data_IF_763191388678
#
_entry.id   IF_763191388678
#
_cell.length_a   1.000
_cell.length_b   1.000
_cell.length_c   1.000
_cell.angle_alpha   90.00
_cell.angle_beta   90.00
_cell.angle_gamma   90.00
#
_symmetry.space_group_name_H-M   'P 1'
#
loop_
_entity.id
_entity.type
_entity.pdbx_description
1 polymer ?
#
# COMPACT_ATOMS: atom_id res chain seq x y z
N UNK A 1 34.38 35.64 -11.72
CA UNK A 1 35.21 35.26 -10.63
C UNK A 1 34.22 33.34 -10.55
N UNK A 2 35.00 32.82 -10.22
CA UNK A 2 34.69 31.33 -9.76
C UNK A 2 33.31 30.54 -9.41
N UNK A 3 32.71 29.33 -10.15
CA UNK A 3 33.00 28.10 -10.05
C UNK A 3 32.90 27.39 -8.79
N UNK A 4 31.84 26.56 -8.83
CA UNK A 4 32.16 25.21 -8.19
C UNK A 4 30.89 24.40 -8.67
N UNK A 5 31.07 23.92 -9.59
CA UNK A 5 30.56 22.81 -10.59
C UNK A 5 32.14 21.98 -10.84
N UNK A 6 32.07 21.23 -10.55
CA UNK A 6 33.29 20.03 -11.36
C UNK A 6 32.34 19.13 -12.20
N UNK A 7 32.49 19.70 -13.81
CA UNK A 7 32.81 18.62 -14.36
C UNK A 7 33.71 18.10 -14.74
N UNK A 8 33.84 16.55 -14.46
CA UNK A 8 34.64 15.81 -15.66
C UNK A 8 34.13 14.35 -15.34
N UNK A 9 34.05 13.97 -16.60
CA UNK A 9 33.59 12.69 -17.15
C UNK A 9 34.93 11.82 -16.62
N UNK A 10 34.32 10.91 -16.09
CA UNK A 10 35.62 9.55 -15.62
C UNK A 10 33.92 8.45 -15.20
N UNK A 11 34.54 6.81 -15.92
CA UNK A 11 33.63 5.85 -15.93
C UNK A 11 33.43 5.97 -14.32
N UNK A 12 32.01 5.57 -14.01
CA UNK A 12 32.49 4.03 -12.60
C UNK A 12 30.98 3.70 -13.13
N UNK A 13 31.24 2.94 -14.05
CA UNK A 13 31.02 1.11 -14.20
C UNK A 13 31.37 0.99 -12.51
N UNK A 14 30.68 0.26 -11.92
CA UNK A 14 30.84 -0.44 -10.71
C UNK A 14 30.46 0.30 -9.54
N UNK A 15 28.92 0.11 -9.34
CA UNK A 15 28.35 0.54 -7.85
C UNK A 15 27.76 -0.62 -8.10
N UNK A 16 27.84 -1.41 -7.48
CA UNK A 16 27.41 -2.71 -6.61
C UNK A 16 26.13 -3.38 -7.50
N UNK A 17 26.37 -3.85 -8.15
CA UNK A 17 25.22 -4.86 -8.66
C UNK A 17 25.12 -6.12 -6.90
N UNK A 18 24.73 -6.06 -6.07
CA UNK A 18 25.26 -7.64 -5.20
C UNK A 18 24.68 -8.71 -6.39
N UNK A 19 25.84 -9.67 -6.46
CA UNK A 19 25.78 -10.96 -6.50
C UNK A 19 24.46 -11.60 -6.11
N UNK A 20 23.54 -12.44 -7.16
CA UNK A 20 22.58 -13.00 -5.78
C UNK A 20 23.06 -14.13 -5.19
N UNK A 21 23.77 -13.51 -3.89
CA UNK A 21 23.10 -14.63 -2.72
C UNK A 21 22.42 -14.42 -1.81
N UNK A 22 22.60 -15.20 -1.26
CA UNK A 22 21.08 -16.19 -0.31
C UNK A 22 20.12 -15.15 0.57
N UNK A 23 18.95 -14.89 0.20
CA UNK A 23 18.23 -13.86 1.64
C UNK A 23 18.95 -14.46 2.76
N UNK A 24 19.72 -13.76 3.33
CA UNK A 24 20.18 -13.97 4.95
C UNK A 24 19.36 -14.16 5.39
N UNK A 25 18.91 -15.00 6.25
CA UNK A 25 17.55 -15.33 7.57
C UNK A 25 17.73 -14.02 8.03
N UNK A 26 16.23 -13.65 7.87
CA UNK A 26 15.80 -12.52 8.63
C UNK A 26 16.10 -12.89 10.25
N UNK A 27 17.24 -12.03 10.41
CA UNK A 27 17.59 -12.20 11.86
C UNK A 27 16.27 -11.81 13.03
N UNK A 28 15.71 -13.15 13.49
CA UNK A 28 14.81 -13.31 14.37
C UNK A 28 14.70 -12.03 15.67
N UNK A 29 16.40 -11.78 16.29
CA UNK A 29 16.68 -10.93 17.32
C UNK A 29 16.23 -9.84 16.53
N UNK A 30 16.84 -9.35 15.20
CA UNK A 30 16.38 -8.07 14.99
C UNK A 30 14.69 -7.71 14.40
N UNK A 31 14.14 -8.40 14.61
CA UNK A 31 12.64 -8.45 14.22
C UNK A 31 12.09 -8.37 15.55
N UNK A 32 12.43 -9.47 16.94
CA UNK A 32 12.16 -8.98 17.79
C UNK A 32 12.34 -7.89 18.79
N UNK A 33 13.54 -7.17 18.25
CA UNK A 33 13.92 -5.99 18.94
C UNK A 33 12.98 -5.21 18.05
N UNK A 34 12.71 -5.28 16.93
CA UNK A 34 11.96 -4.19 16.40
C UNK A 34 10.05 -4.41 17.12
N UNK A 35 10.03 -5.16 16.68
CA UNK A 35 8.56 -5.54 17.83
C UNK A 35 8.49 -5.00 19.56
N UNK A 36 9.44 -5.87 19.69
CA UNK A 36 9.73 -5.11 21.43
C UNK A 36 9.30 -3.13 21.04
N UNK A 37 11.05 -2.88 20.63
CA UNK A 37 10.75 -1.46 20.36
C UNK A 37 9.77 -1.03 19.90
N UNK A 38 8.37 -1.23 19.23
CA UNK A 38 7.76 -0.85 18.38
C UNK A 38 6.29 -1.48 20.00
N UNK A 39 6.29 -1.79 20.34
CA UNK A 39 5.86 -2.51 21.71
C UNK A 39 6.11 -1.06 23.18
N UNK A 40 7.34 -0.96 22.85
CA UNK A 40 7.84 -0.02 24.31
C UNK A 40 7.90 1.38 23.71
N UNK A 41 8.16 1.97 22.65
CA UNK A 41 8.47 2.87 22.44
C UNK A 41 7.41 3.95 21.09
N UNK A 42 7.36 3.15 20.44
CA UNK A 42 6.87 3.96 19.58
C UNK A 42 5.17 3.38 18.46
N UNK A 43 4.60 2.73 19.08
CA UNK A 43 3.39 2.00 18.65
C UNK A 43 2.48 2.86 19.56
N UNK A 44 2.89 3.04 21.38
CA UNK A 44 1.73 4.01 22.08
C UNK A 44 1.93 5.29 21.59
N UNK A 45 2.78 6.54 20.95
CA UNK A 45 3.22 7.48 19.96
C UNK A 45 2.29 7.88 18.54
N UNK A 46 1.98 6.30 17.82
CA UNK A 46 1.04 6.03 16.63
C UNK A 46 -0.40 5.44 16.48
N UNK A 47 -0.85 5.19 17.97
CA UNK A 47 -1.92 4.93 18.50
C UNK A 47 -2.98 6.24 18.20
N UNK A 48 -2.84 7.68 18.39
CA UNK A 48 -3.69 9.05 17.76
C UNK A 48 -2.80 9.33 16.13
N UNK A 49 -3.31 9.38 15.62
CA UNK A 49 -3.05 9.73 14.01
C UNK A 49 -3.73 11.19 14.14
N UNK A 50 -3.68 12.00 14.22
CA UNK A 50 -4.03 13.37 13.79
C UNK A 50 -4.96 13.40 12.24
N UNK A 51 -5.86 13.70 12.08
CA UNK A 51 -6.41 14.33 11.40
C UNK A 51 -6.71 15.60 10.50
N UNK A 52 -6.16 15.45 9.45
CA UNK A 52 -6.32 16.55 8.38
C UNK A 52 -7.32 16.93 7.52
N UNK A 53 -7.91 17.60 6.86
CA UNK A 53 -9.83 17.45 6.02
C UNK A 53 -9.19 17.83 4.81
N UNK A 54 -8.84 17.42 4.00
CA UNK A 54 -8.14 17.61 2.37
C UNK A 54 -9.66 18.06 1.22
N UNK A 55 -10.04 19.31 1.65
CA UNK A 55 -11.55 19.54 0.46
C UNK A 55 -11.31 19.08 -1.24
N UNK A 56 -11.97 18.47 -1.56
CA UNK A 56 -11.80 17.34 -3.45
C UNK A 56 -12.26 18.91 -3.77
N UNK A 57 -10.81 19.55 -4.98
CA UNK A 57 -12.03 20.88 -5.79
C UNK A 57 -13.06 20.22 -6.42
N UNK A 58 -13.95 21.02 -6.85
CA UNK A 58 -15.51 21.21 -7.12
C UNK A 58 -16.35 20.84 -6.55
N UNK A 59 -16.31 20.22 -4.92
CA UNK A 59 -17.45 19.87 -3.98
C UNK A 59 -17.69 20.86 -3.19
N UNK A 60 -19.13 21.13 -2.89
CA UNK A 60 -19.22 21.83 -1.88
C UNK A 60 -18.67 21.97 -0.72
N UNK A 61 -18.20 23.16 -0.20
CA UNK A 61 -17.52 22.84 1.24
C UNK A 61 -18.57 22.31 2.37
N UNK A 62 -20.25 22.61 1.88
CA UNK A 62 -20.53 22.47 3.34
C UNK A 62 -21.27 21.25 3.39
N UNK A 63 -20.52 19.98 2.19
CA UNK A 63 -20.59 18.49 2.35
C UNK A 63 -20.08 18.03 3.33
N UNK A 64 -20.10 17.02 3.87
CA UNK A 64 -18.97 16.30 4.38
C UNK A 64 -17.96 14.85 3.03
N UNK A 65 -19.11 14.71 1.98
CA UNK A 65 -18.26 14.13 1.08
C UNK A 65 -17.81 15.04 0.39
N UNK A 66 -17.46 16.22 0.51
CA UNK A 66 -16.14 16.74 -0.01
C UNK A 66 -15.02 17.01 0.66
N UNK A 67 -14.91 16.31 1.68
CA UNK A 67 -13.51 16.12 2.46
C UNK A 67 -12.95 14.87 2.26
N UNK A 68 -11.38 14.71 2.32
CA UNK A 68 -10.71 13.45 2.19
C UNK A 68 -10.27 13.71 3.68
N UNK A 69 -10.52 12.83 4.41
CA UNK A 69 -9.52 12.56 6.09
C UNK A 69 -7.75 12.20 5.27
N UNK A 70 -6.88 12.98 5.90
CA UNK A 70 -5.54 12.76 5.84
C UNK A 70 -4.82 12.41 6.85
N UNK A 71 -4.08 11.12 7.12
CA UNK A 71 -3.76 10.63 8.91
C UNK A 71 -2.42 11.16 8.60
N UNK A 72 -1.99 12.08 9.41
CA UNK A 72 -0.85 12.15 9.57
C UNK A 72 0.30 11.37 11.11
N UNK A 73 0.58 10.75 10.22
CA UNK A 73 1.62 9.93 11.28
C UNK A 73 2.71 10.24 12.15
N UNK A 74 3.18 10.66 12.64
CA UNK A 74 4.55 10.38 13.51
C UNK A 74 5.80 10.46 12.35
N UNK A 75 6.73 11.18 12.17
CA UNK A 75 7.55 11.04 11.18
C UNK A 75 8.65 9.74 10.95
N UNK A 76 8.95 9.49 12.95
CA UNK A 76 9.17 7.95 13.06
C UNK A 76 8.32 6.66 12.54
N UNK A 77 7.32 7.07 12.56
CA UNK A 77 6.33 6.00 12.11
C UNK A 77 6.12 6.21 10.90
N UNK A 78 6.06 7.07 9.83
CA UNK A 78 6.55 6.77 8.62
C UNK A 78 8.07 6.31 7.64
N UNK A 79 8.77 6.62 8.94
CA UNK A 79 10.21 5.27 8.14
C UNK A 79 9.82 4.25 8.49
N UNK A 80 9.16 3.86 9.66
CA UNK A 80 8.92 2.40 9.91
C UNK A 80 8.01 1.78 8.70
N UNK A 81 7.22 2.34 8.70
CA UNK A 81 6.19 1.71 7.54
C UNK A 81 7.03 1.95 6.10
N UNK A 82 8.14 2.70 5.71
CA UNK A 82 8.97 2.70 4.58
C UNK A 82 9.67 1.49 4.48
N UNK A 83 10.20 0.99 5.89
CA UNK A 83 10.93 -0.16 5.87
C UNK A 83 10.48 -1.49 6.22
N UNK A 84 9.45 -1.40 6.92
CA UNK A 84 8.80 -2.52 6.49
C UNK A 84 8.39 -2.83 5.11
N UNK A 85 7.83 -1.49 4.21
CA UNK A 85 6.99 -1.90 3.15
C UNK A 85 8.29 -2.37 1.98
N UNK A 86 9.66 -1.78 2.02
CA UNK A 86 10.51 -2.12 1.09
C UNK A 86 10.59 -3.89 1.32
N UNK A 87 10.82 -3.94 2.48
CA UNK A 87 10.37 -5.81 2.83
C UNK A 87 9.55 -6.36 2.48
N UNK A 88 8.38 -5.98 2.57
CA UNK A 88 6.71 -6.58 2.09
C UNK A 88 6.83 -7.02 0.43
N UNK A 89 7.37 -5.45 -0.22
CA UNK A 89 7.38 -5.26 -1.85
C UNK A 89 7.97 -7.19 -1.96
N UNK A 90 9.30 -6.80 -1.19
CA UNK A 90 10.67 -8.06 -1.56
C UNK A 90 9.85 -9.09 -1.97
N UNK A 91 8.91 -9.28 -0.87
CA UNK A 91 8.57 -10.96 -0.50
C UNK A 91 7.14 -11.04 -1.27
N UNK A 92 6.54 -9.94 -1.28
CA UNK A 92 5.19 -10.32 -2.12
C UNK A 92 5.68 -10.45 -3.70
N UNK A 93 6.56 -9.50 -4.09
CA UNK A 93 7.56 -10.12 -5.44
C UNK A 93 8.24 -11.49 -5.57
N UNK A 94 8.60 -12.11 -4.75
CA UNK A 94 9.41 -13.54 -5.06
C UNK A 94 8.60 -14.06 -4.97
N UNK A 95 7.31 -14.18 -4.07
CA UNK A 95 6.48 -15.15 -3.93
C UNK A 95 5.01 -15.32 -4.78
N UNK A 96 5.26 -14.27 -5.89
CA UNK A 96 4.06 -13.78 -7.25
C UNK A 96 2.82 -13.64 -6.37
N UNK A 97 2.75 -13.09 -5.40
CA UNK A 97 1.64 -13.17 -4.77
C UNK A 97 0.24 -12.13 -5.12
N UNK A 98 1.08 -10.94 -5.73
CA UNK A 98 0.03 -9.71 -6.89
C UNK A 98 0.15 -10.29 -7.68
N UNK A 99 -1.48 -10.50 -8.47
CA UNK A 99 -1.93 -10.50 -9.60
C UNK A 99 -0.92 -9.78 -10.49
N UNK A 100 -0.26 -10.38 -11.93
CA UNK A 100 0.52 -9.87 -13.15
C UNK A 100 -0.20 -8.22 -13.61
N UNK A 101 -2.26 -8.38 -13.77
CA UNK A 101 -2.81 -7.77 -14.14
C UNK A 101 -2.98 -6.21 -13.26
N UNK A 102 -2.89 -6.41 -11.70
CA UNK A 102 -2.91 -5.55 -11.02
C UNK A 102 -1.47 -4.55 -10.87
N UNK A 103 -1.82 -3.15 -11.73
CA UNK A 103 -1.19 -2.68 -11.92
C UNK A 103 -0.94 -1.29 -11.20
N UNK A 104 -1.87 -0.82 -9.93
CA UNK A 104 -2.41 -0.26 -8.86
C UNK A 104 -1.15 -0.55 -7.79
N UNK A 105 -0.61 0.83 -7.21
CA UNK A 105 0.48 0.85 -6.19
C UNK A 105 1.90 -0.08 -6.17
N UNK A 106 2.35 -0.61 -7.43
CA UNK A 106 3.05 -1.39 -8.01
C UNK A 106 4.43 -0.88 -8.21
N UNK A 107 5.41 -1.15 -8.16
CA UNK A 107 6.78 -0.54 -8.55
C UNK A 107 6.82 -1.03 -10.14
N UNK A 108 7.58 -0.47 -10.87
CA UNK A 108 8.04 -0.43 -12.03
C UNK A 108 6.23 -0.35 -13.05
N UNK A 109 5.39 0.00 -13.05
CA UNK A 109 3.76 -0.64 -13.50
C UNK A 109 3.12 1.11 -13.32
N UNK A 110 2.40 1.18 -14.14
CA UNK A 110 1.61 2.18 -14.26
C UNK A 110 0.42 2.35 -14.88
N UNK A 111 -0.42 3.06 -15.28
CA UNK A 111 -1.86 3.44 -15.64
C UNK A 111 -1.49 3.04 -17.07
N UNK A 112 -0.79 3.28 -17.80
CA UNK A 112 -0.08 3.80 -18.89
C UNK A 112 -0.09 2.48 -19.68
N UNK A 113 0.80 1.76 -19.13
CA UNK A 113 0.74 0.02 -19.03
C UNK A 113 -1.22 -0.98 -18.98
N UNK A 114 -1.34 -0.50 -17.96
CA UNK A 114 -2.73 -0.77 -17.92
C UNK A 114 -3.72 -0.66 -19.14
N UNK A 115 -3.35 0.96 -19.23
CA UNK A 115 -4.32 1.20 -20.88
C UNK A 115 -3.92 0.52 -22.07
N UNK A 116 -2.81 0.20 -21.93
CA UNK A 116 -2.13 -0.52 -23.18
C UNK A 116 -2.52 -1.98 -23.05
N UNK A 117 -2.87 -2.64 -22.06
CA UNK A 117 -2.80 -3.35 -22.08
C UNK A 117 -4.85 -3.82 -22.70
N UNK A 118 -5.64 -2.56 -21.77
CA UNK A 118 -6.64 -2.63 -22.12
C UNK A 118 -7.29 -2.45 -24.18
N UNK A 119 -6.70 -1.50 -24.01
CA UNK A 119 -6.28 -1.04 -25.51
C UNK A 119 -5.64 -2.49 -26.72
N UNK A 120 -4.74 -2.98 -26.47
CA UNK A 120 -4.59 -4.29 -26.99
C UNK A 120 -5.50 -5.15 -26.81
N UNK A 121 -6.34 -5.13 -26.14
CA UNK A 121 -6.94 -6.47 -26.05
C UNK A 121 -8.45 -6.24 -26.93
N UNK A 122 -8.62 -4.99 -26.70
CA UNK A 122 -10.20 -4.69 -27.45
C UNK A 122 -9.76 -5.18 -28.98
N UNK A 123 -8.59 -4.14 -28.77
CA UNK A 123 -7.78 -4.88 -30.94
C UNK A 123 -7.60 -6.17 -31.12
N UNK A 124 -6.77 -6.73 -30.46
CA UNK A 124 -7.46 -8.16 -30.26
C UNK A 124 -8.55 -8.90 -31.04
N UNK A 125 -9.50 -8.75 -30.01
CA UNK A 125 -10.89 -9.32 -29.78
C UNK A 125 -12.00 -8.59 -31.05
N UNK A 126 -11.68 -7.52 -31.52
CA UNK A 126 -12.83 -7.41 -32.11
C UNK A 126 -12.52 -7.74 -33.61
N UNK A 127 -11.85 -8.12 -34.19
CA UNK A 127 -11.87 -8.92 -35.37
C UNK A 127 -12.93 -10.45 -35.21
N UNK A 128 -13.30 -10.75 -34.24
CA UNK A 128 -14.29 -12.19 -34.25
C UNK A 128 -15.08 -12.08 -33.63
N UNK A 129 -15.33 -11.49 -32.46
CA UNK A 129 -15.92 -10.92 -31.53
C UNK A 129 -16.92 -9.66 -31.11
N UNK A 130 -17.66 -10.09 -30.30
CA UNK A 130 -18.42 -8.37 -29.31
C UNK A 130 -17.41 -8.38 -28.52
N UNK A 131 -16.99 -7.26 -27.93
CA UNK A 131 -16.09 -6.54 -26.95
C UNK A 131 -17.22 -6.02 -25.75
N UNK A 132 -17.02 -5.64 -24.46
CA UNK A 132 -17.68 -4.93 -23.51
C UNK A 132 -16.24 -5.30 -22.31
N UNK A 133 -15.94 -3.59 -22.01
CA UNK A 133 -15.39 -2.83 -21.06
C UNK A 133 -17.12 -2.81 -19.87
N UNK A 134 -15.81 -3.37 -18.74
CA UNK A 134 -16.98 -2.85 -17.50
C UNK A 134 -15.62 -2.68 -16.52
N UNK A 135 -16.22 -0.97 -16.02
CA UNK A 135 -15.41 -0.69 -15.16
C UNK A 135 -16.14 -0.61 -14.02
N UNK A 136 -15.40 -0.71 -12.48
CA UNK A 136 -15.85 -0.91 -11.42
C UNK A 136 -14.79 0.08 -10.63
N UNK A 137 -15.85 0.96 -9.97
CA UNK A 137 -15.05 2.05 -8.96
C UNK A 137 -15.68 1.35 -7.58
N UNK A 138 -14.66 1.65 -6.46
CA UNK A 138 -15.09 0.73 -5.28
C UNK A 138 -14.86 2.18 -4.40
N UNK A 139 -16.21 2.35 -3.71
CA UNK A 139 -16.22 3.80 -2.78
C UNK A 139 -16.03 3.29 -1.69
N UNK A 140 -14.73 4.50 -1.07
CA UNK A 140 -13.86 4.49 0.05
C UNK A 140 -13.04 3.01 0.30
N UNK A 141 -12.46 2.33 -0.68
CA UNK A 141 -11.81 1.62 -0.61
C UNK A 141 -10.94 1.28 0.63
N UNK A 142 -9.68 2.60 0.65
CA UNK A 142 -9.38 2.51 2.03
C UNK A 142 -9.76 2.28 3.44
N UNK A 143 -11.06 3.08 3.07
CA UNK A 143 -11.55 3.65 4.84
C UNK A 143 -12.96 2.10 5.24
N UNK A 144 -13.09 1.38 4.00
CA UNK A 144 -14.61 0.18 4.16
C UNK A 144 -13.31 -1.50 4.46
N UNK A 145 -11.91 -0.85 4.64
CA UNK A 145 -11.27 -2.25 4.51
C UNK A 145 -11.29 -3.60 5.94
N UNK A 146 -12.12 -4.28 5.70
CA UNK A 146 -12.41 -4.86 7.09
C UNK A 146 -11.06 -5.88 7.74
N UNK A 147 -10.57 -5.82 8.93
CA UNK A 147 -9.42 -6.22 9.26
C UNK A 147 -9.62 -7.53 9.24
N UNK A 148 -10.54 -8.48 9.61
CA UNK A 148 -10.71 -9.94 10.14
C UNK A 148 -11.08 -10.86 8.32
N UNK A 149 -10.75 -9.59 7.27
CA UNK A 149 -10.70 -10.39 6.43
C UNK A 149 -9.69 -10.26 5.55
N UNK A 150 -8.94 -9.39 5.78
CA UNK A 150 -7.42 -9.28 5.47
C UNK A 150 -7.20 -10.69 6.05
N UNK A 151 -6.53 -10.56 7.45
CA UNK A 151 -6.54 -12.04 8.24
C UNK A 151 -6.37 -12.99 7.53
N UNK A 152 -7.45 -13.27 7.05
CA UNK A 152 -8.03 -14.56 6.81
C UNK A 152 -7.34 -14.15 5.44
N UNK A 153 -7.11 -13.39 5.02
CA UNK A 153 -6.91 -13.44 2.99
C UNK A 153 -5.17 -13.81 4.02
N UNK A 154 -4.37 -12.93 4.38
CA UNK A 154 -3.28 -13.48 5.20
C UNK A 154 -3.00 -14.95 5.41
N UNK A 155 -4.06 -15.33 6.35
CA UNK A 155 -3.72 -17.03 6.13
C UNK A 155 -3.78 -17.90 4.99
N UNK A 156 -4.85 -17.21 3.74
CA UNK A 156 -4.81 -17.86 2.66
C UNK A 156 -3.72 -17.61 1.53
N UNK A 157 -2.95 -16.80 1.30
CA UNK A 157 -1.67 -16.83 0.97
C UNK A 157 -0.22 -16.95 2.19
N UNK A 158 -0.71 -17.81 3.11
CA UNK A 158 0.56 -17.84 3.95
C UNK A 158 1.56 -17.02 4.42
N UNK A 159 1.23 -15.05 4.58
CA UNK A 159 1.79 -14.24 4.76
C UNK A 159 2.70 -14.93 6.34
N UNK A 160 4.09 -15.26 6.28
CA UNK A 160 4.78 -15.13 7.86
C UNK A 160 4.31 -14.38 8.16
N UNK A 161 4.40 -14.90 9.67
CA UNK A 161 4.06 -14.31 11.00
C UNK A 161 4.44 -13.00 11.52
N UNK A 162 5.55 -12.52 11.07
CA UNK A 162 6.34 -10.95 11.01
C UNK A 162 6.07 -10.33 10.37
N UNK A 163 5.17 -10.82 9.04
CA UNK A 163 4.60 -9.23 8.69
C UNK A 163 3.05 -9.48 8.90
N UNK A 164 2.35 -10.58 9.16
CA UNK A 164 1.16 -10.14 10.49
C UNK A 164 0.94 -9.51 11.37
N UNK A 165 1.77 -10.03 12.49
CA UNK A 165 2.41 -9.50 13.75
C UNK A 165 2.54 -8.07 13.80
N UNK A 166 3.12 -7.59 12.70
CA UNK A 166 3.77 -5.95 12.47
C UNK A 166 2.16 -5.53 12.00
N UNK A 167 1.49 -5.94 11.08
CA UNK A 167 -0.16 -6.16 10.50
C UNK A 167 -0.99 -5.75 11.43
N UNK A 168 -0.64 -6.29 12.19
CA UNK A 168 -1.82 -6.47 13.93
C UNK A 168 -1.54 -5.61 14.71
N UNK A 169 -0.35 -5.54 15.34
CA UNK A 169 0.25 -3.97 16.11
C UNK A 169 -0.27 -2.68 15.33
N UNK A 170 0.14 -2.74 14.02
CA UNK A 170 -0.09 -1.48 13.25
C UNK A 170 -1.70 -1.04 12.99
N UNK A 171 -2.87 -1.87 13.51
CA UNK A 171 -4.00 -1.68 13.13
C UNK A 171 -4.11 -1.81 14.79
N UNK A 172 -4.06 -2.68 15.29
CA UNK A 172 -4.70 -2.72 17.28
C UNK A 172 -4.63 -1.44 17.90
N UNK A 173 -5.76 -1.23 18.59
CA UNK A 173 -6.04 -0.12 19.34
C UNK A 173 -6.12 1.15 18.70
N UNK A 174 -6.01 1.29 17.50
CA UNK A 174 -6.26 2.40 16.58
C UNK A 174 -6.90 3.73 16.94
N UNK A 175 -6.73 4.32 17.00
CA UNK A 175 -7.87 6.12 17.36
C UNK A 175 -7.17 7.24 16.57
N UNK A 176 -8.42 7.82 15.93
CA UNK A 176 -8.79 8.77 15.31
C UNK A 176 -9.11 9.63 16.11
N UNK A 177 -8.32 11.18 16.09
CA UNK A 177 -8.22 12.18 16.68
C UNK A 177 -8.47 13.51 16.00
N UNK A 178 -9.76 13.80 15.86
CA UNK A 178 -9.51 15.45 15.52
C UNK A 178 -9.51 15.99 16.70
N UNK A 179 -8.45 17.41 16.01
CA UNK A 179 -8.31 18.29 17.34
C UNK A 179 -8.34 19.62 16.53
N UNK A 180 -9.05 20.68 17.10
CA UNK A 180 -9.13 21.62 16.69
C UNK A 180 -9.04 23.06 17.85
N UNK A 181 -9.34 24.41 17.56
CA UNK A 181 -8.42 25.12 18.58
C UNK A 181 -10.07 25.20 20.19
N UNK A 182 -10.81 24.58 19.60
CA UNK A 182 -12.29 24.68 20.17
C UNK A 182 -12.88 23.05 20.56
N UNK A 183 -12.63 22.10 20.00
CA UNK A 183 -12.67 20.84 19.82
C UNK A 183 -12.28 19.89 19.86
N UNK A 184 -12.06 18.15 20.31
CA UNK A 184 -11.24 17.57 20.38
C UNK A 184 -12.31 16.27 20.33
N UNK A 185 -12.24 15.69 19.44
CA UNK A 185 -13.16 14.43 19.01
C UNK A 185 -11.99 13.24 19.12
N UNK A 186 -12.21 11.98 19.66
CA UNK A 186 -11.30 11.01 19.36
C UNK A 186 -12.79 9.62 19.04
N UNK A 187 -12.04 8.55 18.17
CA UNK A 187 -12.70 7.76 17.33
C UNK A 187 -11.97 6.26 17.23
N UNK A 188 -12.01 5.59 18.32
CA UNK A 188 -11.79 4.04 17.77
C UNK A 188 -11.97 3.69 16.93
N UNK A 189 -10.80 3.15 15.61
CA UNK A 189 -11.06 2.05 14.63
C UNK A 189 -11.34 0.75 14.40
N UNK A 190 -12.47 0.48 13.62
CA UNK A 190 -12.15 -1.37 13.89
C UNK A 190 -12.22 -1.54 12.25
N UNK A 191 -12.15 -1.43 11.50
CA UNK A 191 -11.88 -1.21 9.94
C UNK A 191 -11.04 -0.11 9.25
N UNK A 192 -11.20 -0.48 7.87
CA UNK A 192 -10.02 0.27 7.02
C UNK A 192 -8.73 1.15 7.76
N UNK A 193 -7.96 1.87 6.49
CA UNK A 193 -6.52 2.31 6.87
C UNK A 193 -6.31 3.53 6.66
N UNK A 194 -5.32 3.94 7.60
CA UNK A 194 -5.00 5.27 7.50
C UNK A 194 -4.31 6.25 6.17
N UNK A 195 -5.46 7.00 5.31
CA UNK A 195 -5.31 7.71 4.42
C UNK A 195 -3.88 8.17 4.31
N UNK A 196 -2.87 7.96 3.65
CA UNK A 196 -0.59 9.12 3.92
C UNK A 196 -0.25 7.91 4.26
N UNK A 197 -0.63 6.65 4.62
CA UNK A 197 -0.08 5.80 5.15
C UNK A 197 0.79 5.27 3.58
N UNK A 198 2.29 4.44 4.13
CA UNK A 198 2.75 3.80 2.97
C UNK A 198 2.47 2.43 2.97
N UNK A 199 2.39 1.56 3.85
CA UNK A 199 1.62 0.29 3.61
C UNK A 199 0.33 -0.13 3.31
N UNK A 200 -0.39 0.85 3.57
CA UNK A 200 -1.42 0.51 3.33
C UNK A 200 -2.21 0.28 1.26
N UNK A 201 -1.48 1.19 0.58
CA UNK A 201 -1.39 0.75 -0.80
C UNK A 201 -1.01 -0.79 -1.45
N UNK A 202 -0.28 -1.20 -0.36
CA UNK A 202 0.50 -3.29 -0.40
C UNK A 202 -0.80 -3.94 -0.10
N UNK A 203 -1.19 -3.25 1.23
CA UNK A 203 -2.29 -4.07 1.59
C UNK A 203 -3.82 -4.16 0.95
N UNK A 204 -4.08 -2.99 0.45
CA UNK A 204 -5.27 -2.84 -0.54
C UNK A 204 -4.76 -3.94 -1.62
N UNK A 205 -3.68 -3.90 -2.31
CA UNK A 205 -3.26 -4.65 -3.07
C UNK A 205 -3.32 -6.39 -2.84
N UNK A 206 -3.34 -6.77 -1.70
CA UNK A 206 -3.48 -8.06 -1.57
C UNK A 206 -4.79 -8.60 -0.91
N UNK A 207 -5.53 -7.58 -0.60
CA UNK A 207 -6.76 -7.61 -0.33
C UNK A 207 -7.90 -7.83 -1.35
N UNK A 208 -8.01 -6.78 -2.92
CA UNK A 208 -8.00 -7.10 -3.95
C UNK A 208 -7.90 -7.88 -4.98
N UNK A 209 -6.57 -8.86 -4.29
CA UNK A 209 -5.80 -10.13 -5.20
C UNK A 209 -7.02 -10.90 -4.92
N UNK A 210 -7.18 -11.63 -6.24
CA UNK A 210 -7.93 -12.93 -6.80
C UNK A 210 -7.90 -14.04 -5.99
N UNK A 211 -8.93 -14.25 -5.19
CA UNK A 211 -8.93 -15.97 -4.89
C UNK A 211 -8.90 -16.94 -5.59
N UNK A 212 -7.93 -17.57 -5.53
CA UNK A 212 -7.57 -18.98 -6.60
C UNK A 212 -9.22 -20.00 -6.60
N UNK A 213 -9.89 -19.84 -5.67
CA UNK A 213 -11.14 -20.52 -6.20
C UNK A 213 -11.91 -19.55 -7.22
N UNK A 214 -11.73 -18.48 -8.05
CA UNK A 214 -12.15 -17.62 -9.59
C UNK A 214 -11.64 -18.28 -10.83
N UNK A 215 -12.08 -19.90 -10.97
CA UNK A 215 -11.85 -20.49 -12.23
C UNK A 215 -11.98 -19.59 -13.17
N UNK A 216 -10.61 -19.47 -14.28
CA UNK A 216 -10.58 -18.94 -15.14
C UNK A 216 -11.75 -18.64 -16.30
N UNK A 217 -12.67 -17.69 -16.23
CA UNK A 217 -13.62 -16.90 -16.53
C UNK A 217 -12.80 -16.47 -18.19
N UNK A 218 -13.63 -16.70 -19.44
CA UNK A 218 -12.79 -15.63 -20.38
C UNK A 218 -12.98 -14.18 -20.23
N UNK A 219 -12.16 -13.62 -19.65
CA UNK A 219 -12.04 -11.94 -19.57
C UNK A 219 -10.54 -11.74 -18.67
N UNK A 220 -10.03 -10.41 -19.58
CA UNK A 220 -8.56 -10.01 -18.76
C UNK A 220 -9.55 -9.16 -17.57
N UNK A 221 -8.94 -9.00 -16.80
CA UNK A 221 -9.00 -8.30 -15.40
C UNK A 221 -8.04 -7.33 -15.35
N UNK A 222 -8.26 -5.91 -15.22
CA UNK A 222 -6.79 -4.97 -14.88
C UNK A 222 -7.11 -4.09 -14.19
N UNK A 223 -6.42 -4.18 -12.40
CA UNK A 223 -6.85 -3.13 -11.35
C UNK A 223 -5.91 -1.90 -11.74
N UNK A 224 -6.32 -0.53 -11.67
CA UNK A 224 -5.80 0.58 -11.61
C UNK A 224 -6.37 1.21 -10.21
N UNK A 225 -5.70 1.88 -9.58
CA UNK A 225 -5.80 3.14 -8.47
C UNK A 225 -5.01 4.02 -8.73
#
# INVERSE_FOLDING_TARGET
>A
MKHFFPNNDSYIGDIYTPSVESVEEVNYKEIDLVIYNLKKNVIQNSEEAKIFFLQKSGKDPKSCDAYRPVCLLPTIGKILERVFQNRFNKYLSLNNIIHRNQKGFRERTGCDRALYNIVNKIRETRSNRHCALISLDIKAAFDNMDWSVLFKIFDFYKIPPFYRNFIYYYLLGRKVVFKDETLEIERDCHKGCPQGSVVVPNLWNIYVNKSPRDKQKKGVFTSIC
#
